data_IF_622592340425
#
_entry.id   IF_622592340425
#
_cell.length_a   1.000
_cell.length_b   1.000
_cell.length_c   1.000
_cell.angle_alpha   90.00
_cell.angle_beta   90.00
_cell.angle_gamma   90.00
#
_symmetry.space_group_name_H-M   'P 1'
#
loop_
_entity.id
_entity.type
_entity.pdbx_description
1 polymer ?
#
# COMPACT_ATOMS: atom_id res chain seq x y z
N UNK A 1 19.36 -12.13 -7.72
CA UNK A 1 18.83 -10.98 -6.97
C UNK A 1 17.19 -11.55 -6.56
N UNK A 2 16.97 -12.32 -5.21
CA UNK A 2 15.43 -12.22 -4.49
C UNK A 2 15.13 -10.78 -4.19
N UNK A 3 14.04 -10.25 -5.14
CA UNK A 3 13.14 -8.89 -4.39
C UNK A 3 12.53 -9.09 -3.40
N UNK A 4 11.75 -8.77 -2.15
CA UNK A 4 10.77 -9.19 -1.70
C UNK A 4 9.60 -7.76 -2.23
N UNK A 5 8.34 -9.01 -2.70
CA UNK A 5 7.39 -8.64 -3.19
C UNK A 5 6.35 -8.70 -2.08
N UNK A 6 5.43 -8.07 -2.36
CA UNK A 6 4.58 -7.32 -1.31
C UNK A 6 3.17 -7.16 -2.26
N UNK A 7 2.48 -7.94 -1.23
CA UNK A 7 0.72 -8.21 -1.98
C UNK A 7 -0.30 -7.02 -1.38
N UNK A 8 -1.50 -6.78 -2.10
CA UNK A 8 -2.43 -5.64 -1.80
C UNK A 8 -2.52 -5.49 -0.29
N UNK A 9 -3.00 -6.45 0.72
CA UNK A 9 -3.07 -6.47 2.35
C UNK A 9 -2.14 -5.67 3.07
N UNK A 10 -0.70 -6.08 2.33
CA UNK A 10 0.28 -4.89 3.04
C UNK A 10 0.48 -3.20 2.95
N UNK A 11 -0.21 -2.78 1.34
CA UNK A 11 -0.73 -1.29 1.65
C UNK A 11 -1.71 -1.08 2.40
N UNK A 12 -2.85 -2.13 1.94
CA UNK A 12 -3.85 -1.96 2.94
C UNK A 12 -3.73 -1.66 4.51
N UNK A 13 -3.05 -2.30 5.30
CA UNK A 13 -2.53 -2.70 6.67
C UNK A 13 -1.83 -1.50 7.04
N UNK A 14 -0.82 -0.96 5.62
CA UNK A 14 -0.31 0.41 6.56
C UNK A 14 -1.00 1.64 6.89
N UNK A 15 -2.53 1.49 6.11
CA UNK A 15 -3.39 2.50 6.04
C UNK A 15 -4.47 1.76 7.01
N UNK A 16 -4.72 0.80 8.04
CA UNK A 16 -5.04 0.09 8.81
C UNK A 16 -5.27 0.86 10.10
N UNK A 17 -6.39 0.66 11.06
CA UNK A 17 -6.67 0.52 12.14
C UNK A 17 -5.31 -0.25 13.58
N UNK A 18 -5.09 -1.16 12.78
CA UNK A 18 -4.71 -2.34 13.57
C UNK A 18 -3.19 -1.83 13.67
N UNK A 19 -2.63 -1.24 14.93
CA UNK A 19 -1.45 -0.87 14.85
C UNK A 19 -0.32 -1.71 15.06
N UNK A 20 -0.23 -2.94 15.69
CA UNK A 20 0.59 -3.96 15.04
C UNK A 20 0.58 -4.31 13.64
N UNK A 21 0.50 -4.65 13.03
CA UNK A 21 -0.08 -4.77 11.59
C UNK A 21 0.67 -3.47 10.44
N UNK A 22 -0.15 -2.20 11.50
CA UNK A 22 0.19 -1.28 10.58
C UNK A 22 1.85 -0.61 10.20
N UNK A 23 2.18 -1.01 11.81
CA UNK A 23 3.80 -0.76 11.83
C UNK A 23 4.81 -1.93 11.19
N UNK A 24 4.11 -2.89 10.82
CA UNK A 24 4.76 -4.31 10.06
C UNK A 24 4.90 -3.76 8.71
N UNK A 25 3.48 -3.14 8.51
CA UNK A 25 3.48 -2.80 6.89
C UNK A 25 4.22 -1.92 6.57
N UNK A 26 4.33 -0.95 7.29
CA UNK A 26 4.71 0.59 7.27
C UNK A 26 6.55 0.18 7.18
N UNK A 27 7.48 -0.69 8.04
CA UNK A 27 8.36 -1.24 8.12
C UNK A 27 8.70 -2.35 6.72
N UNK A 28 7.70 -2.91 6.02
CA UNK A 28 8.28 -3.63 4.79
C UNK A 28 7.83 -3.08 3.91
N UNK A 29 7.22 -1.93 3.43
CA UNK A 29 7.37 -1.09 2.74
C UNK A 29 8.32 0.19 2.83
N UNK A 30 8.84 0.40 3.50
CA UNK A 30 10.17 1.46 3.73
C UNK A 30 11.84 0.59 3.55
N UNK A 31 11.80 -0.26 3.19
CA UNK A 31 12.50 -1.24 1.92
C UNK A 31 12.51 -1.62 1.03
N UNK A 32 12.27 -0.84 0.23
CA UNK A 32 11.82 -0.81 -1.32
C UNK A 32 11.34 -2.00 -1.82
N UNK A 33 10.76 -2.77 -1.31
CA UNK A 33 10.24 -3.86 -2.12
C UNK A 33 9.40 -3.77 -2.86
N UNK A 34 9.41 -4.93 -4.33
CA UNK A 34 8.81 -4.45 -5.67
C UNK A 34 7.58 -5.18 -5.69
N UNK A 35 6.76 -3.75 -6.09
CA UNK A 35 5.30 -3.72 -6.15
C UNK A 35 4.80 -3.64 -7.51
N UNK A 36 3.49 -4.49 -7.94
CA UNK A 36 3.34 -4.50 -9.54
C UNK A 36 1.85 -3.63 -9.65
N UNK A 37 1.79 -3.41 -11.19
CA UNK A 37 0.61 -1.95 -11.34
C UNK A 37 -0.55 -2.49 -10.40
N UNK A 38 -0.97 -4.09 -10.69
CA UNK A 38 -1.88 -4.75 -10.26
C UNK A 38 -2.46 -4.50 -8.99
N UNK A 39 -0.98 -4.64 -7.84
CA UNK A 39 -1.42 -3.94 -6.60
C UNK A 39 -1.49 -2.91 -6.29
N UNK A 40 -1.23 -1.95 -6.99
CA UNK A 40 -1.50 -0.81 -6.64
C UNK A 40 -2.71 -0.24 -7.21
N UNK A 41 -3.78 -1.15 -8.26
CA UNK A 41 -4.74 -1.04 -8.95
C UNK A 41 -5.68 -1.45 -7.92
N UNK A 42 -5.29 -2.74 -7.09
CA UNK A 42 -6.46 -3.14 -6.77
C UNK A 42 -6.68 -2.51 -4.96
N UNK A 43 -5.31 -2.24 -4.23
CA UNK A 43 -4.92 -0.95 -3.33
C UNK A 43 -5.87 0.13 -3.99
N UNK A 44 -5.66 0.53 -4.92
CA UNK A 44 -6.59 2.30 -5.08
C UNK A 44 -8.19 1.74 -5.08
N UNK A 45 -8.49 0.37 -5.45
CA UNK A 45 -9.88 0.54 -5.79
C UNK A 45 -10.39 0.14 -3.89
N UNK A 46 -9.75 -0.79 -3.58
CA UNK A 46 -9.97 -1.04 -2.40
C UNK A 46 -10.46 0.41 -1.22
N UNK A 47 -9.05 1.39 -1.37
CA UNK A 47 -9.39 2.20 -0.78
C UNK A 47 -10.27 3.05 -0.97
N UNK A 48 -10.89 3.88 -2.02
CA UNK A 48 -12.05 4.02 -2.60
C UNK A 48 -13.35 3.41 -2.70
N UNK A 49 -13.38 2.29 -2.39
CA UNK A 49 -14.96 0.98 -2.46
C UNK A 49 -14.69 0.96 -0.92
N UNK A 50 -13.91 0.61 -0.27
CA UNK A 50 -14.15 0.23 1.22
C UNK A 50 -13.70 0.84 2.50
N UNK A 51 -13.06 1.64 1.99
CA UNK A 51 -12.07 2.94 3.34
C UNK A 51 -12.70 4.28 2.48
N UNK A 52 -13.36 4.53 1.68
CA UNK A 52 -14.18 5.66 1.24
C UNK A 52 -13.09 7.01 0.97
N UNK A 53 -11.85 6.68 0.68
CA UNK A 53 -11.15 7.78 0.57
C UNK A 53 -11.12 8.55 -0.90
N UNK A 54 -11.04 9.53 -0.60
CA UNK A 54 -10.70 10.66 -1.81
C UNK A 54 -10.18 10.59 -3.26
N UNK A 55 -10.07 10.67 -4.05
CA UNK A 55 -9.35 10.43 -5.18
C UNK A 55 -7.74 11.43 -4.96
N UNK A 56 -8.05 12.13 -4.29
CA UNK A 56 -6.08 12.92 -4.21
C UNK A 56 -5.85 12.32 -3.12
N UNK A 57 -6.21 11.74 -1.79
CA UNK A 57 -5.46 10.92 -0.72
C UNK A 57 -5.26 9.88 -1.61
N UNK A 58 -5.94 9.14 -2.32
CA UNK A 58 -5.75 7.64 -3.12
C UNK A 58 -4.35 8.09 -4.01
N UNK A 59 -4.24 8.85 -4.55
CA UNK A 59 -3.10 9.36 -5.68
C UNK A 59 -2.01 10.04 -4.95
N UNK A 60 -2.27 10.24 -3.66
CA UNK A 60 -0.94 10.82 -2.66
C UNK A 60 -0.06 9.52 -2.81
N UNK A 61 -1.56 8.12 -1.75
CA UNK A 61 -0.92 6.85 -1.69
C UNK A 61 -0.33 6.54 -2.60
N UNK A 62 -0.93 6.17 -3.81
CA UNK A 62 -0.30 5.28 -4.71
C UNK A 62 1.33 6.07 -5.25
N UNK A 63 1.44 7.17 -5.17
CA UNK A 63 2.20 8.31 -5.76
C UNK A 63 3.14 7.78 -4.69
N UNK A 64 2.81 7.85 -3.68
CA UNK A 64 4.31 7.52 -2.80
C UNK A 64 4.65 6.00 -2.51
N UNK A 65 4.19 5.09 -2.90
CA UNK A 65 4.51 3.67 -2.55
C UNK A 65 5.33 3.37 -4.42
N UNK A 66 4.75 3.92 -5.47
CA UNK A 66 5.68 4.11 -7.01
C UNK A 66 6.81 4.88 -7.44
N UNK A 67 7.08 5.65 -6.25
CA UNK A 67 8.40 6.38 -6.38
C UNK A 67 9.67 6.04 -4.77
N UNK A 68 9.34 5.30 -4.13
CA UNK A 68 10.13 4.68 -2.91
C UNK A 68 11.09 3.60 -3.91
#
# INVERSE_FOLDING_TARGET
>A
MSASFIDTNIVIYSLGQDDAKQDIAIRLLSKGPVVSVQVLSEAANIMRRKLGFKLSSIRAVVERIAND
#
